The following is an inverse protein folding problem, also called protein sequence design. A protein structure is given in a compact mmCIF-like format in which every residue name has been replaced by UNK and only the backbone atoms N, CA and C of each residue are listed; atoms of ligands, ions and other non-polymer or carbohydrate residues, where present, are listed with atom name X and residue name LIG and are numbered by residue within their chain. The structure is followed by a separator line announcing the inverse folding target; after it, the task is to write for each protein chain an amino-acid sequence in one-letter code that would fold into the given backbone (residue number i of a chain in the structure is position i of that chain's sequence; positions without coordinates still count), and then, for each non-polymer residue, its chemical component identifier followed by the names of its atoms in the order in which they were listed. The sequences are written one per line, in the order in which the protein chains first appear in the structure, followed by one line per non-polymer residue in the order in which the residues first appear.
data_IF_382401294646
#
_entry.id   IF_382401294646
#
_cell.length_a   1.000
_cell.length_b   1.000
_cell.length_c   1.000
_cell.angle_alpha   90.00
_cell.angle_beta   90.00
_cell.angle_gamma   90.00
#
_symmetry.space_group_name_H-M   'P 1'
#
loop_
_entity.id
_entity.type
_entity.pdbx_description
1 polymer ?
#
# COMPACT_ATOMS: atom_id res chain seq x y z
N UNK A 1 -4.74 -9.41 2.64
CA UNK A 1 -6.05 -9.94 3.88
C UNK A 1 -5.39 -9.17 5.06
N UNK A 2 -6.68 -8.76 6.04
CA UNK A 2 -6.74 -8.13 7.23
C UNK A 2 -6.06 -8.46 8.59
N UNK A 3 -5.51 -8.16 9.38
CA UNK A 3 -5.61 -9.09 11.11
C UNK A 3 -5.94 -8.01 11.58
N UNK A 4 -6.77 -7.73 12.36
CA UNK A 4 -7.19 -7.01 13.70
C UNK A 4 -6.41 -7.02 15.07
N UNK A 5 -5.74 -6.13 15.69
CA UNK A 5 -5.01 -6.08 16.93
C UNK A 5 -5.08 -5.31 17.62
N UNK A 6 -5.99 -5.94 18.95
CA UNK A 6 -6.42 -5.13 19.98
C UNK A 6 -4.98 -4.13 20.69
N UNK A 7 -5.39 -3.08 21.54
CA UNK A 7 -4.21 -2.56 22.17
C UNK A 7 -4.63 -3.27 23.65
N UNK A 8 -3.04 -3.28 24.47
CA UNK A 8 -3.60 -4.02 25.58
C UNK A 8 -3.25 -2.77 26.34
N UNK A 9 -4.03 -2.81 27.67
CA UNK A 9 -3.66 -1.94 28.58
C UNK A 9 -2.30 -1.33 29.18
N UNK A 10 -2.60 -0.19 29.40
CA UNK A 10 -0.87 0.20 29.41
C UNK A 10 0.05 -0.18 28.01
N UNK A 11 -0.48 -0.36 26.93
CA UNK A 11 0.80 -1.01 25.47
C UNK A 11 0.59 0.23 25.48
N UNK A 12 2.22 0.63 24.76
CA UNK A 12 2.55 1.65 24.19
C UNK A 12 2.96 1.67 22.62
N UNK A 13 2.57 2.44 22.09
CA UNK A 13 2.49 1.97 20.26
C UNK A 13 3.77 1.49 19.65
N UNK A 14 5.00 1.46 20.51
CA UNK A 14 6.15 0.54 20.00
C UNK A 14 6.25 -0.82 20.49
N UNK A 15 5.12 -1.34 21.56
CA UNK A 15 5.20 -2.38 21.91
C UNK A 15 3.81 -2.90 20.84
N UNK A 16 2.57 -1.98 20.54
CA UNK A 16 1.67 -2.38 19.57
C UNK A 16 2.23 -3.13 18.61
N UNK A 17 3.43 -2.06 17.59
CA UNK A 17 3.85 -2.45 16.48
C UNK A 17 4.59 -3.62 16.49
N UNK A 18 5.46 -3.91 17.58
CA UNK A 18 6.26 -5.10 17.30
C UNK A 18 5.20 -6.70 17.73
N UNK A 19 3.88 -6.25 18.35
CA UNK A 19 3.19 -7.54 17.91
C UNK A 19 2.57 -7.90 17.10
N UNK A 20 2.45 -6.42 16.16
CA UNK A 20 1.82 -6.51 14.95
C UNK A 20 2.84 -6.92 14.14
N UNK A 21 3.86 -7.28 14.15
CA UNK A 21 5.35 -7.68 13.18
C UNK A 21 4.75 -9.42 13.23
N UNK A 22 4.63 -9.65 14.39
CA UNK A 22 4.51 -11.44 14.93
C UNK A 22 3.34 -12.03 14.36
N UNK A 23 2.18 -10.76 14.73
CA UNK A 23 1.17 -11.12 13.90
C UNK A 23 1.00 -11.33 12.23
N UNK A 24 2.32 -10.48 11.58
CA UNK A 24 1.85 -10.06 10.33
C UNK A 24 3.04 -10.90 9.26
N UNK A 25 4.15 -11.59 10.70
CA UNK A 25 4.77 -12.58 10.39
C UNK A 25 3.45 -14.15 10.20
N UNK A 26 3.14 -14.19 11.36
CA UNK A 26 2.50 -15.14 11.31
C UNK A 26 1.26 -15.56 10.59
N UNK A 27 0.61 -14.72 9.93
CA UNK A 27 -0.71 -14.52 8.66
C UNK A 27 0.10 -14.74 7.73
N UNK A 28 1.61 -14.50 7.24
CA UNK A 28 2.56 -14.61 5.94
C UNK A 28 2.57 -16.37 5.99
N UNK A 29 3.08 -16.57 6.58
CA UNK A 29 3.34 -18.15 6.90
C UNK A 29 2.22 -19.07 6.69
N UNK A 30 1.28 -18.62 7.79
CA UNK A 30 0.23 -19.38 7.41
C UNK A 30 -0.43 -19.17 5.93
N UNK A 31 -0.21 -18.45 5.57
CA UNK A 31 -1.05 -18.54 4.07
C UNK A 31 -0.09 -18.66 2.98
N UNK A 32 0.80 -18.80 3.16
CA UNK A 32 1.79 -19.63 2.16
C UNK A 32 1.61 -21.50 2.12
N UNK A 33 1.57 -21.51 3.76
CA UNK A 33 1.47 -22.90 4.24
C UNK A 33 -0.12 -23.37 3.73
N UNK A 34 -1.11 -22.65 3.68
CA UNK A 34 -2.60 -23.07 3.61
C UNK A 34 -2.78 -23.21 2.00
N UNK A 35 -2.43 -22.51 1.11
CA UNK A 35 -2.61 -22.40 -0.11
C UNK A 35 -1.41 -22.55 -1.43
N UNK A 36 -0.77 -23.64 -1.86
CA UNK A 36 0.29 -23.67 -2.26
C UNK A 36 0.70 -23.02 -4.19
N UNK A 37 -0.66 -22.48 -4.18
CA UNK A 37 -0.78 -21.80 -5.31
C UNK A 37 -0.93 -20.13 -5.40
N UNK A 38 -0.23 -19.50 -3.85
CA UNK A 38 -0.63 -18.36 -3.35
C UNK A 38 0.82 -18.04 -3.84
N UNK A 39 1.46 -16.81 -4.51
CA UNK A 39 2.97 -16.34 -4.95
C UNK A 39 3.34 -15.60 -4.46
N UNK A 40 2.21 -14.43 -3.82
CA UNK A 40 2.67 -13.32 -3.03
C UNK A 40 1.57 -13.07 -2.28
N UNK A 41 1.86 -12.56 -1.08
CA UNK A 41 0.85 -12.47 0.19
C UNK A 41 0.91 -10.63 0.34
N UNK A 42 0.00 -10.41 0.71
CA UNK A 42 -0.57 -8.67 1.62
C UNK A 42 -0.96 -9.08 2.01
N UNK A 43 -0.58 -8.55 3.71
CA UNK A 43 -0.66 -8.53 5.07
C UNK A 43 -1.02 -6.80 5.64
N UNK A 44 -2.13 -6.58 6.05
CA UNK A 44 -2.64 -5.57 6.46
C UNK A 44 -2.82 -5.65 8.10
N UNK A 45 -2.20 -5.27 8.97
CA UNK A 45 -2.89 -5.09 10.32
C UNK A 45 -3.52 -3.50 10.78
N UNK A 46 -4.53 -4.43 11.05
CA UNK A 46 -5.52 -2.69 11.94
C UNK A 46 -5.40 -2.80 13.47
N UNK A 47 -4.59 -1.97 14.17
CA UNK A 47 -4.67 -1.36 15.55
C UNK A 47 -5.69 -1.11 15.80
N UNK A 48 -6.35 -1.60 16.56
CA UNK A 48 -7.78 -1.46 17.79
C UNK A 48 -7.70 -0.54 18.94
N UNK A 49 -7.97 0.61 19.50
CA UNK A 49 -7.90 1.30 20.18
C UNK A 49 -9.67 2.21 20.75
N UNK A 50 -10.07 2.09 21.63
CA UNK A 50 -11.21 2.14 22.26
C UNK A 50 -12.27 2.45 20.87
N UNK A 51 -12.24 1.72 19.97
CA UNK A 51 -13.61 2.13 18.95
C UNK A 51 -13.01 3.17 17.88
N UNK A 52 -11.21 3.38 17.93
CA UNK A 52 -10.55 3.52 16.87
C UNK A 52 -9.41 2.44 15.73
N UNK A 53 -9.70 2.31 14.94
CA UNK A 53 -9.63 1.24 13.87
C UNK A 53 -8.59 2.23 12.70
N UNK A 54 -7.36 1.85 12.56
CA UNK A 54 -6.15 2.45 11.76
C UNK A 54 -5.36 1.17 11.46
N UNK A 55 -4.88 1.31 10.53
CA UNK A 55 -3.48 0.30 9.49
C UNK A 55 -2.41 1.01 9.92
N UNK A 56 -1.88 0.20 11.19
CA UNK A 56 -0.54 0.11 11.87
C UNK A 56 0.54 -0.33 10.91
N UNK A 57 0.46 -1.73 9.95
CA UNK A 57 1.14 -1.99 9.32
C UNK A 57 0.97 -2.88 8.04
N UNK A 58 1.30 -2.80 6.87
CA UNK A 58 1.51 -3.54 5.81
C UNK A 58 2.53 -4.75 5.77
N UNK A 59 2.67 -5.56 4.93
CA UNK A 59 3.98 -6.53 4.72
C UNK A 59 3.34 -7.16 3.30
N UNK A 60 3.96 -6.91 2.65
CA UNK A 60 3.69 -7.32 0.57
C UNK A 60 4.98 -7.90 0.78
N UNK A 61 4.86 -9.46 0.56
CA UNK A 61 6.00 -10.62 0.26
C UNK A 61 5.52 -11.65 -0.84
N UNK A 62 6.45 -11.58 -1.68
CA UNK A 62 6.40 -13.11 -2.52
C UNK A 62 6.87 -14.14 -2.03
N UNK A 63 6.35 -15.70 -2.12
CA UNK A 63 7.00 -16.95 -1.60
C UNK A 63 8.39 -17.05 -1.85
N UNK A 64 9.02 -16.87 -2.63
CA UNK A 64 10.16 -16.68 -3.26
C UNK A 64 10.93 -15.72 -2.06
N UNK A 65 10.74 -14.55 -2.06
CA UNK A 65 11.46 -14.05 -0.43
C UNK A 65 11.75 -14.74 0.46
N UNK A 66 9.74 -14.80 0.83
CA UNK A 66 10.13 -15.41 2.10
C UNK A 66 10.33 -16.83 2.52
N UNK A 67 10.62 -17.94 1.91
CA UNK A 67 11.83 -18.86 1.94
C UNK A 67 13.17 -18.29 1.98
N UNK A 68 13.76 -17.42 1.17
CA UNK A 68 14.71 -17.19 1.43
C UNK A 68 15.20 -16.53 2.78
N UNK A 69 14.55 -15.32 3.16
CA UNK A 69 14.10 -15.08 4.52
C UNK A 69 13.23 -14.86 5.12
N UNK A 70 12.37 -15.41 6.12
CA UNK A 70 11.32 -15.17 6.93
C UNK A 70 11.07 -14.05 8.13
N UNK A 71 11.49 -12.95 7.40
CA UNK A 71 11.24 -11.76 8.54
C UNK A 71 10.79 -10.79 7.81
N UNK A 72 9.55 -10.84 8.92
CA UNK A 72 8.46 -9.28 8.45
C UNK A 72 8.92 -8.26 8.36
N UNK A 73 10.18 -7.61 9.24
CA UNK A 73 10.54 -6.66 8.98
C UNK A 73 11.30 -5.91 7.88
N UNK A 74 11.73 -6.44 6.93
CA UNK A 74 12.28 -6.40 5.68
C UNK A 74 10.84 -6.04 4.99
N UNK A 75 10.20 -6.64 4.74
CA UNK A 75 9.10 -5.82 3.48
C UNK A 75 7.75 -5.74 3.94
N UNK A 76 7.66 -5.31 4.89
CA UNK A 76 6.84 -4.30 6.43
C UNK A 76 6.86 -2.91 5.68
N UNK A 77 5.41 -2.25 5.78
CA UNK A 77 5.78 -0.47 5.51
C UNK A 77 4.87 0.01 7.01
N UNK A 78 5.35 0.52 7.28
CA UNK A 78 5.33 1.18 8.95
C UNK A 78 4.12 2.49 8.74
N UNK A 79 3.55 2.46 9.20
CA UNK A 79 2.40 3.81 9.42
C UNK A 79 2.56 4.33 10.95
N UNK A 80 3.33 5.04 10.96
CA UNK A 80 3.93 6.21 12.03
C UNK A 80 2.41 7.03 12.39
N UNK A 81 1.90 7.57 11.17
CA UNK A 81 0.58 8.52 11.26
C UNK A 81 -1.06 7.47 11.90
N UNK A 82 -0.55 5.92 12.38
CA UNK A 82 -1.97 5.52 13.25
C UNK A 82 -1.65 5.91 14.43
N UNK A 83 -0.91 6.11 14.83
CA UNK A 83 -0.24 6.66 16.51
C UNK A 83 -1.05 7.52 16.88
N UNK A 84 -1.47 8.80 16.61
CA UNK A 84 -2.53 9.76 17.16
C UNK A 84 -3.84 9.07 16.69
N UNK A 85 -4.00 8.59 15.51
CA UNK A 85 -5.32 7.87 15.61
C UNK A 85 -6.22 7.02 16.04
N UNK A 86 -4.94 6.11 16.83
CA UNK A 86 -5.27 5.06 17.63
C UNK A 86 -4.89 5.85 19.57
N UNK A 87 -4.84 7.72 19.58
CA UNK A 87 -4.95 7.64 20.72
C UNK A 87 -3.88 7.54 21.82
N UNK A 88 -2.25 7.40 21.06
CA UNK A 88 -1.16 7.39 21.54
C UNK A 88 -0.33 8.91 21.68
N UNK A 89 -0.74 9.66 21.29
CA UNK A 89 -0.50 11.38 21.29
C UNK A 89 -1.18 12.13 21.82
N UNK A 90 -1.92 11.80 22.78
CA UNK A 90 -3.10 12.61 23.85
C UNK A 90 -2.17 13.74 24.40
N UNK A 91 -1.16 14.83 23.91
CA UNK A 91 -0.41 15.58 24.31
C UNK A 91 -1.60 16.97 23.65
N UNK A 92 -2.21 17.06 23.00
CA UNK A 92 -2.93 18.51 22.54
C UNK A 92 -4.90 18.51 23.16
N UNK A 93 -4.89 19.12 23.68
CA UNK A 93 -6.79 19.31 24.15
C UNK A 93 -6.77 19.56 22.81
N UNK A 94 -7.73 19.34 22.19
CA UNK A 94 -8.54 19.76 21.05
C UNK A 94 -9.01 21.03 21.78
N UNK A 95 -8.71 21.89 21.77
CA UNK A 95 -9.53 23.55 21.56
C UNK A 95 -10.59 23.34 21.15
N UNK A 96 -11.92 22.59 20.65
CA UNK A 96 -13.31 23.16 19.79
C UNK A 96 -13.45 24.68 20.05
N UNK A 97 -12.71 25.19 19.52
CA UNK A 97 -13.38 26.89 19.28
C UNK A 97 -15.01 26.64 18.18
N UNK A 98 -15.89 26.98 18.99
CA UNK A 98 -16.97 26.83 18.71
C UNK A 98 -17.07 27.48 17.23
N UNK A 99 -17.72 26.85 16.22
CA UNK A 99 -17.90 27.29 15.04
C UNK A 99 -18.60 28.44 14.87
N UNK A 100 -18.53 29.80 15.05
CA UNK A 100 -19.41 31.03 15.50
C UNK A 100 -20.23 31.16 13.74
N UNK A 101 -21.36 30.51 14.17
CA UNK A 101 -22.43 30.94 12.92
C UNK A 101 -22.24 31.87 11.94
N UNK A 102 -22.15 32.79 10.67
CA UNK A 102 -22.13 33.26 10.26
C UNK A 102 -22.97 34.39 10.80
N UNK A 103 -22.90 35.45 11.07
CA UNK A 103 -23.68 36.51 11.47
C UNK A 103 -24.34 37.11 10.30
N UNK A 104 -25.57 36.89 9.69
CA UNK A 104 -26.36 37.49 8.56
C UNK A 104 -26.81 38.93 8.74
N UNK A 105 -25.74 40.40 8.22
CA UNK A 105 -25.49 41.36 8.09
C UNK A 105 -27.09 41.48 7.85
N UNK A 106 -28.36 42.40 8.26
CA UNK A 106 -29.17 42.82 7.28
C UNK A 106 -28.92 43.98 6.78
N UNK A 107 -29.04 43.62 5.43
CA UNK A 107 -28.61 44.42 3.92
C UNK A 107 -29.76 45.40 3.89
N UNK A 108 -29.56 47.07 3.99
CA UNK A 108 -30.02 47.96 3.93
C UNK A 108 -31.23 47.72 2.10
N UNK A 109 -32.40 48.13 1.95
CA UNK A 109 -33.35 48.01 1.16
C UNK A 109 -32.08 49.08 0.13
N UNK A 110 -31.52 48.59 -1.00
CA UNK A 110 -31.32 49.90 -2.07
C UNK A 110 -32.44 49.81 -3.22
N UNK A 111 -32.84 51.26 -3.93
CA UNK A 111 -33.54 51.73 -4.44
C UNK A 111 -33.43 50.65 -5.81
N UNK A 112 -34.80 50.37 -6.73
CA UNK A 112 -34.90 49.33 -7.86
C UNK A 112 -34.50 50.35 -8.50
N UNK A 113 -33.80 49.67 -9.67
CA UNK A 113 -33.26 50.14 -11.38
C UNK A 113 -34.32 49.03 -11.81
N UNK A 114 -34.97 48.88 -12.75
CA UNK A 114 -36.12 47.97 -13.11
C UNK A 114 -35.07 47.40 -14.07
N UNK A 115 -36.26 46.43 -14.74
CA UNK A 115 -35.09 45.07 -15.66
C UNK A 115 -34.94 45.20 -16.98
N UNK A 116 -34.24 44.77 -17.85
CA UNK A 116 -33.92 44.57 -19.27
C UNK A 116 -33.54 42.54 -19.10
N UNK A 117 -34.36 42.13 -19.60
CA UNK A 117 -34.14 40.71 -20.13
C UNK A 117 -34.78 41.02 -20.99
N UNK A 118 -34.89 39.53 -22.72
CA UNK A 118 -33.58 38.74 -23.02
C UNK A 118 -32.57 38.65 -23.94
N UNK A 119 -31.57 38.26 -24.47
CA UNK A 119 -31.16 37.65 -25.71
C UNK A 119 -30.21 36.65 -25.18
N UNK A 120 -31.12 35.20 -24.93
CA UNK A 120 -30.27 33.86 -25.47
C UNK A 120 -29.66 34.50 -26.60
N UNK A 121 -28.56 34.16 -26.35
CA UNK A 121 -27.53 33.80 -27.89
C UNK A 121 -27.29 31.86 -27.54
N UNK A 122 -27.26 31.16 -28.71
CA UNK A 122 -27.06 29.83 -28.71
C UNK A 122 -25.80 28.99 -28.25
N UNK A 123 -26.17 27.66 -27.39
CA UNK A 123 -24.90 26.88 -27.52
C UNK A 123 -24.63 26.40 -28.82
N UNK A 124 -23.17 26.56 -29.08
CA UNK A 124 -23.05 25.90 -30.12
C UNK A 124 -22.70 24.28 -29.81
N UNK A 125 -23.17 23.49 -30.51
CA UNK A 125 -22.07 22.53 -30.39
C UNK A 125 -21.38 21.97 -30.91
N UNK A 126 -20.59 21.13 -31.31
CA UNK A 126 -19.59 20.01 -31.85
C UNK A 126 -18.06 20.66 -31.60
N UNK A 127 -16.98 19.97 -30.68
CA UNK A 127 -16.88 18.88 -31.14
C UNK A 127 -16.35 17.51 -30.65
N UNK A 128 -16.92 16.15 -30.97
CA UNK A 128 -16.80 14.96 -30.34
C UNK A 128 -15.15 14.69 -30.21
N UNK A 129 -15.17 14.46 -28.82
CA UNK A 129 -13.57 13.75 -28.20
C UNK A 129 -13.81 12.73 -29.36
N UNK A 130 -12.28 12.81 -29.81
CA UNK A 130 -11.61 11.68 -30.44
C UNK A 130 -11.06 10.47 -29.77
N UNK A 131 -11.90 9.82 -29.60
CA UNK A 131 -11.48 8.37 -28.36
C UNK A 131 -10.26 7.95 -29.22
N UNK A 132 -8.99 8.04 -28.21
CA UNK A 132 -7.77 7.68 -28.54
C UNK A 132 -8.34 5.74 -28.08
N UNK A 133 -7.78 5.21 -29.04
CA UNK A 133 -7.80 3.66 -29.12
C UNK A 133 -7.03 2.92 -28.73
N UNK A 134 -6.65 2.02 -26.79
CA UNK A 134 -5.73 1.19 -26.98
C UNK A 134 -5.90 0.18 -27.42
N UNK A 135 -5.58 -0.08 -28.87
CA UNK A 135 -5.81 -1.74 -29.33
C UNK A 135 -4.80 -2.07 -30.28
N UNK A 136 -3.97 -2.35 -29.55
CA UNK A 136 -3.02 -3.74 -30.24
C UNK A 136 -1.70 -4.37 -29.71
N UNK A 137 -1.36 -4.86 -28.33
CA UNK A 137 -0.41 -5.87 -28.83
C UNK A 137 -0.68 -6.54 -30.02
N UNK A 138 0.71 -6.93 -30.90
CA UNK A 138 1.41 -7.94 -30.53
C UNK A 138 2.95 -7.63 -30.87
N UNK A 139 3.84 -8.43 -30.36
CA UNK A 139 5.16 -9.05 -31.32
C UNK A 139 6.79 -8.19 -30.52
N UNK A 140 7.01 -9.37 -29.83
CA UNK A 140 8.59 -9.91 -30.21
C UNK A 140 9.90 -8.39 -30.04
N UNK A 141 10.44 -8.94 -29.28
CA UNK A 141 11.79 -8.78 -29.28
C UNK A 141 12.57 -9.55 -27.54
N UNK A 142 12.24 -10.98 -27.67
CA UNK A 142 13.16 -11.74 -27.25
C UNK A 142 14.38 -11.08 -27.14
N UNK A 143 15.36 -10.83 -26.45
CA UNK A 143 16.61 -10.59 -26.58
C UNK A 143 17.08 -11.87 -25.02
N UNK A 144 17.41 -13.39 -26.01
CA UNK A 144 18.22 -13.76 -25.28
C UNK A 144 19.55 -13.30 -24.56
N UNK A 145 19.65 -13.04 -23.82
CA UNK A 145 21.11 -12.63 -22.66
C UNK A 145 21.76 -14.22 -23.08
N UNK A 146 22.57 -14.53 -24.22
CA UNK A 146 23.18 -15.75 -23.91
C UNK A 146 24.13 -15.82 -22.36
N UNK A 147 24.16 -16.98 -22.23
CA UNK A 147 24.77 -17.44 -21.41
C UNK A 147 26.87 -16.97 -21.95
N UNK A 148 27.02 -16.27 -21.45
CA UNK A 148 28.54 -15.95 -21.54
C UNK A 148 29.03 -17.41 -20.81
N UNK A 149 29.20 -18.04 -20.98
CA UNK A 149 30.42 -19.07 -21.45
C UNK A 149 31.21 -18.63 -20.88
N UNK A 150 32.10 -18.76 -19.61
CA UNK A 150 33.47 -19.10 -19.23
C UNK A 150 33.53 -20.46 -19.28
N UNK A 151 34.06 -20.96 -20.61
CA UNK A 151 34.89 -21.80 -20.56
C UNK A 151 36.04 -21.32 -19.99
N UNK A 152 36.69 -21.68 -18.71
CA UNK A 152 37.65 -22.12 -18.43
C UNK A 152 37.87 -23.24 -18.45
N UNK A 153 38.92 -23.80 -19.60
CA UNK A 153 39.56 -24.77 -20.19
C UNK A 153 40.76 -24.61 -19.14
N UNK A 154 40.38 -25.84 -18.16
CA UNK A 154 41.89 -26.49 -17.42
C UNK A 154 41.51 -27.83 -17.76
N UNK A 155 41.97 -28.49 -18.94
CA UNK A 155 42.74 -29.19 -19.73
C UNK A 155 43.30 -30.17 -18.64
N UNK A 156 43.11 -30.57 -17.51
CA UNK A 156 43.73 -31.57 -16.40
C UNK A 156 43.78 -32.85 -16.89
N UNK A 157 43.81 -33.47 -18.29
CA UNK A 157 43.73 -34.57 -18.11
C UNK A 157 45.39 -35.29 -17.57
N UNK A 158 45.58 -36.28 -17.26
CA UNK A 158 46.37 -37.56 -17.05
C UNK A 158 45.44 -38.86 -15.92
N UNK A 159 44.79 -39.62 -17.05
CA UNK A 159 44.54 -40.81 -16.59
C UNK A 159 45.76 -41.68 -16.80
N UNK A 160 45.83 -43.23 -16.08
CA UNK A 160 45.61 -43.73 -15.56
C UNK A 160 45.61 -44.69 -14.61
N UNK A 161 44.72 -45.76 -13.85
CA UNK A 161 45.06 -47.59 -13.68
C UNK A 161 45.89 -47.18 -12.25
N UNK A 162 44.86 -48.44 -11.55
CA UNK A 162 45.26 -49.69 -11.64
C UNK A 162 44.58 -50.11 -10.05
N UNK A 163 44.09 -50.68 -10.37
CA UNK A 163 44.03 -52.13 -9.13
C UNK A 163 43.34 -52.33 -8.03
N UNK A 164 42.47 -53.23 -8.11
CA UNK A 164 42.11 -54.43 -6.93
C UNK A 164 41.76 -53.93 -5.32
N UNK A 165 40.85 -54.80 -4.71
CA UNK A 165 40.11 -55.37 -4.60
C UNK A 165 39.23 -56.01 -3.50
#
# INVERSE_FOLDING_TARGET
MDVGLDRLPNESYPTLMRRAEQVARAAAQRSFDRDILTSQVSVVVIGRNQGAEAPILTLDVSRTQWRSRPDARRWATYYRTAAPLLGFDSTTPAVFSPVQSPVVRPVLPRPAVAPVTPSAVPIAPTAPQSPVPPAAAPTQRVTPVPPSDNEDEDEGEVAPDEREE
#
